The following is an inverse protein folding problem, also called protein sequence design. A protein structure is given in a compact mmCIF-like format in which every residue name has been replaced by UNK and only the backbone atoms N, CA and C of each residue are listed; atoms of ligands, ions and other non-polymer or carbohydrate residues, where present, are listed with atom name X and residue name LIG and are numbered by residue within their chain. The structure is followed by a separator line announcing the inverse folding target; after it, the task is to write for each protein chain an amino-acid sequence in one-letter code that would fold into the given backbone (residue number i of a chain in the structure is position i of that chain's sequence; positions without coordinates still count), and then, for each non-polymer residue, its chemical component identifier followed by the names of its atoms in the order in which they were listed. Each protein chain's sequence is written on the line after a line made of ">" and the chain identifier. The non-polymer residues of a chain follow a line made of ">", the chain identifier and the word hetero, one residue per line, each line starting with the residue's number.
data_IF_487738259439
#
_entry.id   IF_487738259439
#
_cell.length_a   1.000
_cell.length_b   1.000
_cell.length_c   1.000
_cell.angle_alpha   90.00
_cell.angle_beta   90.00
_cell.angle_gamma   90.00
#
_symmetry.space_group_name_H-M   'P 1'
#
loop_
_entity.id
_entity.type
_entity.pdbx_description
1 polymer ?
#
# COMPACT_ATOMS: atom_id res chain seq x y z
N UNK A 1 12.57 -2.57 16.23
CA UNK A 1 11.67 -3.99 16.53
C UNK A 1 11.47 -3.97 18.37
N UNK A 2 11.91 -3.92 19.61
CA UNK A 2 11.35 -3.71 20.51
C UNK A 2 10.19 -3.14 21.01
N UNK A 3 10.84 -1.86 20.36
CA UNK A 3 9.64 -0.26 20.04
C UNK A 3 8.25 -0.75 19.97
N UNK A 4 8.26 -1.55 18.55
CA UNK A 4 7.02 -1.48 17.99
C UNK A 4 5.90 -3.31 18.53
N UNK A 5 7.17 -3.79 18.89
CA UNK A 5 6.39 -5.66 19.84
C UNK A 5 5.62 -4.79 21.22
N UNK A 6 6.54 -4.25 21.80
CA UNK A 6 6.09 -3.38 23.13
C UNK A 6 5.06 -2.56 23.19
N UNK A 7 4.91 -1.80 22.13
CA UNK A 7 3.58 -1.04 21.26
C UNK A 7 2.81 -1.85 20.66
N UNK A 8 2.46 -3.52 20.89
CA UNK A 8 1.48 -3.86 19.57
C UNK A 8 -0.23 -4.02 19.78
N UNK A 9 -0.31 -3.24 21.04
CA UNK A 9 -1.74 -3.49 21.59
C UNK A 9 -1.95 -2.02 21.50
N UNK A 10 -1.18 -1.09 21.20
CA UNK A 10 -1.53 0.58 21.10
C UNK A 10 -0.67 1.09 19.61
N UNK A 11 -0.44 0.16 18.70
CA UNK A 11 -0.05 0.10 17.82
C UNK A 11 -0.08 1.67 17.05
N UNK A 12 -1.27 1.70 16.48
CA UNK A 12 -1.59 3.07 15.47
C UNK A 12 -1.35 4.52 16.51
N UNK A 13 -1.66 4.62 17.52
CA UNK A 13 -1.14 5.74 18.64
C UNK A 13 0.32 5.89 18.76
N UNK A 14 0.81 4.74 19.13
CA UNK A 14 2.69 4.64 18.74
C UNK A 14 3.02 5.25 17.45
N UNK A 15 2.32 5.07 16.48
CA UNK A 15 2.55 5.20 14.85
C UNK A 15 2.40 7.12 15.07
N UNK A 16 1.41 7.32 15.32
CA UNK A 16 0.97 8.50 15.40
C UNK A 16 2.00 9.41 16.16
N UNK A 17 2.00 8.73 17.52
CA UNK A 17 3.02 9.86 18.06
C UNK A 17 4.35 10.17 17.57
N UNK A 18 5.43 8.77 16.83
CA UNK A 18 6.43 8.73 15.71
C UNK A 18 5.98 9.75 14.69
N UNK A 19 5.00 9.90 14.29
CA UNK A 19 4.71 10.89 13.00
C UNK A 19 4.52 12.04 13.58
N UNK A 20 3.74 12.51 14.36
CA UNK A 20 4.07 14.27 15.33
C UNK A 20 5.71 14.10 15.53
N UNK A 21 6.67 13.61 15.51
CA UNK A 21 8.08 13.86 16.11
C UNK A 21 8.63 13.94 14.91
N UNK A 22 7.76 12.95 14.00
CA UNK A 22 9.29 13.49 12.22
C UNK A 22 8.42 14.54 11.53
N UNK A 23 7.57 14.89 11.88
CA UNK A 23 7.03 16.51 10.94
C UNK A 23 6.08 15.70 10.22
N UNK A 24 5.26 14.53 10.53
CA UNK A 24 4.31 13.87 9.45
C UNK A 24 4.54 12.98 8.35
N UNK A 25 5.81 12.71 7.88
CA UNK A 25 6.72 11.78 7.26
C UNK A 25 7.43 10.70 8.18
N UNK A 26 7.61 9.61 8.06
CA UNK A 26 8.00 9.13 8.50
C UNK A 26 8.51 7.51 7.47
N UNK A 27 9.99 6.99 7.73
CA UNK A 27 10.28 5.70 6.80
C UNK A 27 9.78 5.00 8.04
N UNK A 28 9.30 3.88 8.21
CA UNK A 28 9.86 2.18 8.92
C UNK A 28 10.06 1.45 7.74
N UNK A 29 11.63 0.95 8.53
CA UNK A 29 12.52 0.19 7.70
C UNK A 29 12.26 -1.34 7.25
N UNK A 30 10.98 -1.33 8.12
CA UNK A 30 10.79 -3.36 8.20
C UNK A 30 9.03 -2.94 8.08
N UNK A 31 8.62 -4.30 7.37
CA UNK A 31 6.92 -4.79 6.75
C UNK A 31 7.13 -6.09 6.58
N UNK A 32 6.15 -6.65 6.97
CA UNK A 32 6.14 -8.66 6.50
C UNK A 32 5.91 -8.59 5.03
N UNK A 33 5.44 -7.79 4.48
CA UNK A 33 5.36 -8.21 2.97
C UNK A 33 5.88 -7.10 2.12
N UNK A 34 6.98 -5.81 2.48
CA UNK A 34 7.24 -4.89 1.48
C UNK A 34 8.66 -4.00 2.54
N UNK A 35 9.46 -3.62 1.78
CA UNK A 35 10.64 -3.16 1.89
C UNK A 35 10.60 -2.13 2.52
N UNK A 36 10.11 -2.04 3.69
CA UNK A 36 9.57 -0.90 4.64
C UNK A 36 8.10 -0.34 4.32
N UNK A 37 8.03 0.86 4.63
CA UNK A 37 6.42 1.73 4.97
C UNK A 37 7.24 2.78 5.21
N UNK A 38 6.32 3.72 4.12
CA UNK A 38 6.42 5.22 4.50
C UNK A 38 5.06 5.09 4.95
N UNK A 39 4.92 6.41 5.85
CA UNK A 39 4.02 7.00 6.48
C UNK A 39 3.67 8.56 6.02
N UNK A 40 2.68 8.93 5.90
CA UNK A 40 2.80 10.18 5.45
C UNK A 40 1.18 10.92 6.26
N UNK A 41 0.69 11.99 6.68
CA UNK A 41 -0.18 13.04 7.10
C UNK A 41 -0.59 13.79 6.34
N UNK A 42 0.04 14.61 5.30
CA UNK A 42 -0.07 15.46 4.44
C UNK A 42 -0.96 15.25 3.60
N UNK A 43 -2.24 15.83 3.14
CA UNK A 43 -3.15 15.85 1.93
C UNK A 43 -2.51 15.52 0.72
N UNK A 44 -1.62 16.39 0.51
CA UNK A 44 -0.59 16.40 -1.25
C UNK A 44 -0.05 15.34 -1.07
N UNK A 45 0.48 14.87 0.04
CA UNK A 45 0.93 13.34 -0.40
C UNK A 45 0.14 12.23 -0.67
N UNK A 46 -0.82 12.10 0.29
CA UNK A 46 -1.78 11.34 -0.29
C UNK A 46 -2.27 11.48 -1.79
N UNK A 47 -2.60 12.60 -2.31
CA UNK A 47 -3.02 12.88 -3.81
C UNK A 47 -1.64 12.68 -4.41
N UNK A 48 -0.09 12.60 -4.27
CA UNK A 48 0.46 12.31 -4.83
C UNK A 48 0.38 11.07 -4.98
N UNK A 49 0.07 9.85 -4.30
CA UNK A 49 0.10 8.59 -4.38
C UNK A 49 -0.49 7.96 -5.19
N UNK A 50 -1.95 8.57 -4.89
CA UNK A 50 -3.34 8.39 -5.18
C UNK A 50 -3.92 8.90 -5.93
N UNK A 51 -3.52 9.63 -6.75
CA UNK A 51 -3.89 10.27 -8.30
C UNK A 51 -2.63 10.77 -9.19
N UNK A 52 -1.76 12.21 -8.37
CA UNK A 52 -1.60 12.20 -9.36
C UNK A 52 0.07 11.53 -9.98
N UNK A 53 0.82 10.69 -9.24
CA UNK A 53 1.34 9.95 -9.49
C UNK A 53 1.15 8.21 -9.59
N UNK A 54 -0.01 7.93 -9.60
CA UNK A 54 -0.45 6.46 -9.14
C UNK A 54 0.08 5.38 -10.19
N UNK A 55 0.58 5.83 -11.06
CA UNK A 55 1.37 4.74 -11.91
C UNK A 55 2.31 4.30 -11.25
N UNK A 56 3.29 4.75 -10.49
CA UNK A 56 4.56 4.97 -9.73
C UNK A 56 4.25 3.69 -8.64
N UNK A 57 3.54 3.83 -8.21
CA UNK A 57 3.19 3.50 -6.75
C UNK A 57 2.15 1.87 -6.92
N UNK A 58 3.19 1.29 -7.39
CA UNK A 58 2.76 -0.30 -7.14
C UNK A 58 2.38 -1.63 -6.10
N UNK A 59 1.88 -2.71 -6.15
CA UNK A 59 1.95 -3.49 -5.17
C UNK A 59 3.03 -4.41 -5.74
N UNK A 60 4.26 -4.81 -4.62
CA UNK A 60 5.56 -4.90 -4.75
C UNK A 60 5.35 -6.52 -5.06
N UNK A 61 6.35 -7.13 -5.61
CA UNK A 61 6.02 -8.64 -6.00
C UNK A 61 6.08 -9.32 -4.75
N UNK A 62 6.67 -9.39 -3.47
CA UNK A 62 6.83 -9.99 -2.48
C UNK A 62 4.96 -9.62 -1.36
N UNK A 63 4.77 -8.85 -1.90
CA UNK A 63 2.46 -8.98 -1.30
C UNK A 63 1.82 -9.68 -2.66
N UNK A 64 2.55 -9.43 -4.25
CA UNK A 64 1.97 -10.54 -5.05
C UNK A 64 2.35 -12.37 -5.03
N UNK A 65 3.34 -12.25 -4.38
CA UNK A 65 3.53 -13.59 -4.56
C UNK A 65 3.16 -14.35 -2.54
N UNK A 66 2.62 -13.47 -2.02
CA UNK A 66 2.48 -14.09 -0.26
C UNK A 66 0.65 -13.72 -0.69
N UNK A 67 0.34 -13.38 -1.31
CA UNK A 67 -0.97 -13.52 -1.81
C UNK A 67 -1.98 -14.22 -2.62
N UNK A 68 -1.29 -14.23 -3.74
CA UNK A 68 -1.51 -15.51 -5.25
C UNK A 68 -2.36 -16.47 -4.69
N UNK A 69 -2.22 -17.27 -3.95
CA UNK A 69 -2.97 -18.52 -3.98
C UNK A 69 -5.11 -18.52 -3.28
N UNK A 70 -4.22 -17.30 -2.77
CA UNK A 70 -6.09 -16.54 -2.02
C UNK A 70 -6.90 -15.94 -3.22
N UNK A 71 -5.92 -14.93 -4.10
CA UNK A 71 -6.70 -13.61 -4.43
C UNK A 71 -6.57 -14.51 -6.28
N UNK A 72 -5.59 -14.81 -6.67
CA UNK A 72 -4.76 -15.06 -8.09
C UNK A 72 -5.00 -13.69 -8.83
N UNK A 73 -5.74 -13.96 -10.02
CA UNK A 73 -5.74 -12.47 -10.39
C UNK A 73 -6.73 -11.81 -10.38
N UNK A 74 -7.29 -11.76 -9.06
CA UNK A 74 -8.27 -10.53 -8.87
C UNK A 74 -7.62 -9.28 -8.57
N UNK A 75 -8.17 -7.92 -8.56
CA UNK A 75 -8.11 -6.82 -8.55
C UNK A 75 -7.54 -6.08 -7.57
N UNK A 76 -7.29 -6.99 -5.95
CA UNK A 76 -6.28 -7.25 -4.96
C UNK A 76 -5.01 -7.93 -5.46
N UNK A 77 -4.57 -8.87 -5.78
CA UNK A 77 -3.57 -8.99 -6.70
C UNK A 77 -2.66 -8.91 -7.45
N UNK A 78 -3.27 -7.87 -8.26
CA UNK A 78 -2.66 -7.69 -9.85
C UNK A 78 -2.38 -6.10 -9.73
N UNK A 79 -1.47 -5.45 -10.59
CA UNK A 79 -1.11 -4.72 -10.94
C UNK A 79 -2.32 -3.80 -12.19
N UNK A 80 -2.05 -1.91 -11.95
CA UNK A 80 -2.44 -0.91 -12.95
C UNK A 80 -1.32 -0.73 -13.46
N UNK A 81 -0.31 -0.43 -13.39
CA UNK A 81 0.63 0.29 -14.04
C UNK A 81 0.66 -0.40 -15.77
N UNK A 82 1.39 0.37 -16.56
CA UNK A 82 1.98 -0.02 -18.38
C UNK A 82 2.81 -0.87 -18.76
N UNK A 83 3.81 -1.62 -17.31
CA UNK A 83 4.18 -2.66 -17.48
C UNK A 83 3.97 -3.67 -16.52
N UNK A 84 2.87 -3.87 -16.48
CA UNK A 84 2.16 -4.87 -15.40
C UNK A 84 2.20 -6.28 -16.88
N UNK A 85 1.79 -7.40 -16.65
CA UNK A 85 1.97 -8.44 -17.53
C UNK A 85 0.55 -7.87 -18.53
N UNK A 86 -0.40 -7.66 -18.06
CA UNK A 86 -1.76 -7.05 -19.46
C UNK A 86 -1.81 -5.61 -19.44
N UNK A 87 -0.75 -5.02 -19.34
CA UNK A 87 -0.74 -4.06 -19.29
C UNK A 87 -1.64 -2.90 -18.33
N UNK A 88 -1.84 -3.53 -17.08
CA UNK A 88 -3.21 -2.81 -16.17
C UNK A 88 -4.56 -3.03 -16.71
N UNK A 89 -5.20 -4.11 -17.33
CA UNK A 89 -6.08 -4.12 -18.40
C UNK A 89 -7.26 -5.00 -17.03
N UNK A 90 -6.73 -5.73 -17.01
CA UNK A 90 -7.95 -6.76 -15.25
C UNK A 90 -7.84 -6.00 -14.21
N UNK A 91 -7.02 -5.41 -13.79
CA UNK A 91 -7.29 -4.39 -12.92
C UNK A 91 -8.57 -3.26 -13.40
N UNK A 92 -8.37 -2.84 -14.23
CA UNK A 92 -8.77 -1.31 -14.68
C UNK A 92 -10.51 -1.87 -15.01
N UNK A 93 -10.39 -3.52 -15.49
CA UNK A 93 -11.92 -3.74 -15.77
C UNK A 93 -12.62 -4.41 -14.16
N UNK A 94 -11.47 -4.63 -13.23
CA UNK A 94 -12.57 -5.89 -12.23
C UNK A 94 -13.39 -4.53 -11.70
N UNK A 95 -12.10 -3.49 -11.18
CA UNK A 95 -12.78 -2.45 -10.55
C UNK A 95 -13.61 -1.88 -11.40
N UNK A 96 -13.88 -1.37 -12.35
CA UNK A 96 -15.13 -0.78 -12.55
C UNK A 96 -16.04 -1.77 -12.75
N UNK A 97 -16.08 -3.02 -12.92
CA UNK A 97 -17.31 -4.24 -11.83
C UNK A 97 -17.55 -3.48 -10.69
N UNK A 98 -16.55 -3.83 -9.80
CA UNK A 98 -16.47 -3.31 -8.27
C UNK A 98 -17.69 -2.40 -8.35
N UNK A 99 -17.16 -1.14 -8.87
CA UNK A 99 -17.59 0.17 -8.72
C UNK A 99 -18.98 0.18 -9.17
N UNK A 100 -19.51 -0.64 -9.78
CA UNK A 100 -21.36 -0.96 -10.07
C UNK A 100 -21.80 -1.70 -9.40
N UNK A 101 -21.18 -2.32 -8.19
CA UNK A 101 -21.60 -3.87 -7.51
C UNK A 101 -21.61 -3.05 -6.18
N UNK A 102 -21.20 -2.13 -5.51
CA UNK A 102 -21.03 -1.69 -4.48
C UNK A 102 -21.59 -0.29 -4.61
#
# INVERSE_FOLDING_TARGET
>A
MPAYIKNRDRIYHFLEDLLKQYGGRMKMPWHLFFDGAIYITDPKDVQHILSTNFNNYVKPQGFLDAFQEIFENSFFAVNHHPQAPDAGAGWRLQRKVAAKVF
#
